data_IF_966492407783
#
_entry.id   IF_966492407783
#
_cell.length_a   1.000
_cell.length_b   1.000
_cell.length_c   1.000
_cell.angle_alpha   90.00
_cell.angle_beta   90.00
_cell.angle_gamma   90.00
#
_symmetry.space_group_name_H-M   'P 1'
#
loop_
_entity.id
_entity.type
_entity.pdbx_description
1 polymer ?
#
# COMPACT_ATOMS: atom_id res chain seq x y z
N UNK A 1 14.17 1.71 -5.91
CA UNK A 1 15.05 1.93 -4.99
C UNK A 1 16.26 3.02 -5.48
N UNK A 2 17.06 2.40 -6.24
CA UNK A 2 17.50 3.31 -6.61
C UNK A 2 17.30 4.66 -7.39
N UNK A 3 16.11 4.84 -8.05
CA UNK A 3 15.87 6.25 -8.59
C UNK A 3 15.23 6.72 -6.99
N UNK A 4 15.24 6.66 -5.80
CA UNK A 4 14.98 7.49 -5.02
C UNK A 4 16.13 7.68 -3.97
N UNK A 5 17.22 6.66 -3.78
CA UNK A 5 18.17 6.18 -3.07
C UNK A 5 19.70 6.00 -4.26
N UNK A 6 19.49 7.00 -5.22
CA UNK A 6 20.82 7.33 -5.88
C UNK A 6 22.29 6.67 -5.58
N UNK A 7 22.23 7.30 -4.74
CA UNK A 7 23.94 7.56 -4.06
C UNK A 7 24.13 5.97 -2.98
N UNK A 8 23.42 5.27 -2.92
CA UNK A 8 23.75 4.07 -2.42
C UNK A 8 23.93 4.11 -0.67
N UNK A 9 23.15 5.23 -0.27
CA UNK A 9 22.90 5.24 0.64
C UNK A 9 21.73 4.88 2.05
N UNK A 10 21.02 3.84 1.46
CA UNK A 10 20.29 3.10 1.53
C UNK A 10 20.38 1.87 2.60
N UNK A 11 20.52 1.95 3.90
CA UNK A 11 20.79 0.65 4.60
C UNK A 11 19.50 -0.42 4.58
N UNK A 12 18.33 -0.10 4.78
CA UNK A 12 17.25 -0.88 4.70
C UNK A 12 15.65 0.08 4.31
N UNK A 13 15.23 -0.80 3.57
CA UNK A 13 13.40 -0.33 3.39
C UNK A 13 12.88 -1.44 3.92
N UNK A 14 11.48 -0.81 4.50
CA UNK A 14 10.34 -1.60 4.54
C UNK A 14 9.48 -1.27 4.18
N UNK A 15 9.09 -1.87 3.11
CA UNK A 15 7.72 -1.37 2.38
C UNK A 15 6.69 -1.83 2.99
N UNK A 16 6.53 -1.87 4.08
CA UNK A 16 5.09 -1.66 5.75
C UNK A 16 5.65 -1.79 6.27
N UNK A 17 5.45 -1.23 7.52
CA UNK A 17 6.06 -0.83 8.85
C UNK A 17 4.43 -0.69 10.03
N UNK A 18 4.80 -1.30 10.97
CA UNK A 18 3.85 -0.89 12.34
C UNK A 18 3.74 0.59 12.57
N UNK A 19 5.00 1.54 12.35
CA UNK A 19 5.70 1.90 13.39
C UNK A 19 4.66 3.46 13.41
N UNK A 20 3.03 3.36 12.53
CA UNK A 20 2.28 4.57 12.39
C UNK A 20 1.16 3.90 12.78
N UNK A 21 0.73 3.02 13.18
CA UNK A 21 -0.37 2.00 13.37
C UNK A 21 -0.46 0.84 12.60
N UNK A 22 -1.44 -0.34 12.76
CA UNK A 22 -2.02 -1.31 11.52
C UNK A 22 -2.42 -0.41 10.42
N UNK A 23 -3.58 0.39 11.01
CA UNK A 23 -4.58 1.07 10.26
C UNK A 23 -3.12 1.83 8.41
N UNK A 24 -1.81 2.23 8.94
CA UNK A 24 -1.11 2.76 8.69
C UNK A 24 -0.43 2.15 7.23
N UNK A 25 -0.49 2.27 6.09
CA UNK A 25 0.06 1.34 4.85
C UNK A 25 1.31 2.84 4.41
N UNK A 26 2.42 2.67 5.35
CA UNK A 26 3.62 3.80 5.02
C UNK A 26 5.12 2.15 4.79
N UNK A 27 5.81 3.15 4.01
CA UNK A 27 7.08 2.87 3.73
C UNK A 27 8.29 3.52 4.91
N UNK A 28 9.27 2.52 5.08
CA UNK A 28 10.10 3.05 6.01
C UNK A 28 11.43 2.99 5.53
N UNK A 29 12.11 3.75 5.24
CA UNK A 29 13.85 3.91 4.55
C UNK A 29 14.74 4.26 5.78
N UNK A 30 15.71 3.70 6.08
CA UNK A 30 16.65 3.91 7.11
C UNK A 30 17.96 4.04 6.10
N UNK A 31 18.61 5.03 6.15
CA UNK A 31 20.08 5.59 5.48
C UNK A 31 20.93 5.14 6.61
N UNK A 32 22.51 5.30 5.91
CA UNK A 32 23.54 4.44 6.09
C UNK A 32 23.70 5.31 7.68
N UNK A 33 23.71 6.62 7.79
CA UNK A 33 23.60 8.02 8.46
C UNK A 33 22.30 7.61 9.25
N UNK A 34 21.82 7.09 9.48
CA UNK A 34 20.84 6.64 10.86
C UNK A 34 19.55 7.39 10.69
N UNK A 35 19.65 8.26 9.70
CA UNK A 35 18.53 9.22 8.93
C UNK A 35 16.92 7.98 8.83
N UNK A 36 16.00 8.52 8.99
CA UNK A 36 14.94 7.29 9.02
C UNK A 36 13.91 8.42 8.08
N UNK A 37 12.84 8.16 6.79
CA UNK A 37 11.97 8.80 6.09
C UNK A 37 10.97 7.92 5.81
N UNK A 38 9.89 8.41 6.42
CA UNK A 38 8.41 7.82 6.39
C UNK A 38 7.80 7.94 5.09
N UNK A 39 7.11 7.19 4.23
CA UNK A 39 5.91 7.74 2.59
C UNK A 39 4.85 7.23 2.89
N UNK A 40 4.20 7.51 2.81
CA UNK A 40 2.69 7.09 2.50
C UNK A 40 2.73 6.11 1.46
N UNK A 41 1.90 5.00 1.11
CA UNK A 41 2.10 4.06 -0.22
C UNK A 41 1.45 4.67 -1.26
N UNK A 42 0.41 5.32 -0.93
CA UNK A 42 0.88 6.10 -2.52
C UNK A 42 1.33 7.42 -3.06
N UNK A 43 2.37 7.34 -2.34
CA UNK A 43 3.50 8.62 -2.52
C UNK A 43 5.11 7.65 -2.96
N UNK A 44 5.32 6.48 -2.82
CA UNK A 44 6.03 5.41 -3.01
C UNK A 44 5.64 4.89 -4.76
N UNK A 45 6.32 4.73 -5.46
CA UNK A 45 5.38 4.72 -7.00
C UNK A 45 5.62 2.94 -7.08
N UNK A 46 6.61 2.66 -6.33
CA UNK A 46 6.11 0.74 -6.39
C UNK A 46 5.26 0.09 -6.09
N UNK A 47 5.16 0.78 -4.38
CA UNK A 47 4.02 0.09 -3.68
C UNK A 47 2.39 0.80 -4.30
N UNK A 48 2.28 1.78 -4.98
CA UNK A 48 1.12 2.91 -5.81
C UNK A 48 0.84 1.85 -7.16
N UNK A 49 1.93 1.28 -7.76
CA UNK A 49 1.66 0.24 -8.58
C UNK A 49 1.55 -1.31 -8.52
N UNK A 50 2.26 -1.54 -7.13
CA UNK A 50 1.83 -2.82 -6.40
C UNK A 50 0.21 -3.02 -6.23
N UNK A 51 -0.05 -2.15 -5.27
CA UNK A 51 -1.52 -2.16 -4.69
C UNK A 51 -2.75 -1.60 -6.07
N UNK A 52 -2.31 -1.19 -7.21
CA UNK A 52 -2.86 -0.92 -8.70
C UNK A 52 -2.91 -2.68 -9.44
N UNK A 53 -2.19 -3.27 -8.63
CA UNK A 53 -2.07 -4.50 -9.23
C UNK A 53 -0.96 -4.34 -10.94
N UNK A 54 -0.88 -2.78 -10.94
CA UNK A 54 -0.18 -2.51 -12.46
C UNK A 54 0.86 -3.23 -12.73
N UNK A 55 2.09 -4.27 -12.40
CA UNK A 55 3.38 -4.77 -12.80
C UNK A 55 3.05 -6.03 -11.99
N UNK A 56 1.84 -6.67 -11.41
CA UNK A 56 2.19 -8.13 -10.64
C UNK A 56 2.54 -8.95 -11.78
N UNK A 57 3.09 -9.86 -11.43
CA UNK A 57 3.19 -11.61 -12.25
C UNK A 57 2.18 -11.92 -12.93
N UNK A 58 1.93 -12.69 -14.50
CA UNK A 58 0.54 -13.05 -15.07
C UNK A 58 0.08 -14.54 -14.53
N UNK A 59 1.17 -15.17 -13.39
CA UNK A 59 1.04 -16.49 -12.44
C UNK A 59 0.05 -15.67 -11.74
N UNK A 60 0.02 -14.35 -10.50
CA UNK A 60 -0.47 -13.83 -9.54
C UNK A 60 -2.50 -14.30 -10.30
N UNK A 61 -2.73 -13.96 -11.53
CA UNK A 61 -3.80 -13.84 -12.07
C UNK A 61 -4.33 -15.64 -12.42
N UNK A 62 -3.37 -16.35 -12.22
CA UNK A 62 -3.82 -17.59 -12.64
C UNK A 62 -3.75 -18.29 -11.59
N UNK A 63 -2.84 -18.09 -10.44
CA UNK A 63 -2.56 -18.79 -9.52
C UNK A 63 -3.84 -19.71 -9.02
N UNK A 64 -3.26 -21.17 -9.11
CA UNK A 64 -4.27 -22.05 -8.36
C UNK A 64 -3.92 -22.35 -6.86
N UNK A 65 -3.67 -21.46 -6.17
CA UNK A 65 -3.72 -21.20 -4.76
C UNK A 65 -4.53 -20.25 -4.15
N UNK A 66 -4.72 -19.29 -5.06
CA UNK A 66 -5.60 -18.10 -4.77
C UNK A 66 -6.91 -18.45 -3.68
N UNK A 67 -7.48 -19.37 -4.59
CA UNK A 67 -8.81 -19.74 -4.29
C UNK A 67 -8.95 -20.90 -3.66
N UNK A 68 -10.28 -20.84 -3.25
CA UNK A 68 -10.86 -22.70 -2.26
C UNK A 68 -10.70 -23.65 -3.42
N UNK A 69 -10.60 -25.21 -3.08
CA UNK A 69 -10.24 -25.63 -1.42
C UNK A 69 -8.50 -25.03 -1.47
N UNK A 70 -7.98 -24.59 -0.48
CA UNK A 70 -6.55 -24.31 -0.22
C UNK A 70 -5.86 -25.64 0.42
N UNK A 71 -4.11 -25.29 0.08
CA UNK A 71 -3.69 -26.70 0.07
C UNK A 71 -3.01 -26.94 1.50
N UNK A 72 -2.47 -25.63 1.79
CA UNK A 72 -2.45 -25.42 3.63
C UNK A 72 -3.44 -26.00 4.25
N UNK A 73 -3.49 -26.42 5.23
CA UNK A 73 -4.48 -27.04 6.72
C UNK A 73 -4.91 -25.48 7.47
N UNK A 74 -4.07 -24.39 7.56
CA UNK A 74 -4.70 -23.09 7.86
C UNK A 74 -4.17 -22.02 6.81
N UNK A 75 -4.82 -21.06 6.21
CA UNK A 75 -5.03 -19.41 5.85
C UNK A 75 -4.38 -18.59 7.05
N UNK A 76 -3.91 -18.07 6.86
CA UNK A 76 -3.57 -17.17 7.94
C UNK A 76 -3.43 -15.41 7.25
N UNK A 77 -4.10 -14.55 7.47
CA UNK A 77 -3.74 -13.51 7.35
C UNK A 77 -4.29 -11.91 8.37
N UNK A 78 -4.01 -10.76 7.84
CA UNK A 78 -4.25 -9.47 8.49
C UNK A 78 -5.65 -9.58 8.25
N UNK A 79 -6.30 -9.67 9.72
CA UNK A 79 -8.28 -9.44 9.42
C UNK A 79 -8.77 -8.11 9.24
N UNK A 80 -8.43 -7.42 8.27
CA UNK A 80 -9.18 -6.33 7.54
C UNK A 80 -11.05 -6.34 7.67
N UNK A 81 -10.80 -5.01 8.02
CA UNK A 81 -12.72 -4.73 8.61
C UNK A 81 -13.21 -5.42 9.62
N UNK A 82 -12.13 -6.28 10.64
CA UNK A 82 -12.42 -6.32 11.65
C UNK A 82 -13.44 -5.80 12.60
N UNK A 83 -13.33 -4.13 12.36
CA UNK A 83 -13.99 -3.23 13.08
C UNK A 83 -15.34 -3.33 12.56
N UNK A 84 -15.78 -3.55 11.27
CA UNK A 84 -16.91 -3.33 11.36
C UNK A 84 -17.57 -4.86 11.80
N UNK A 85 -17.29 -5.64 12.53
CA UNK A 85 -17.71 -6.77 12.73
C UNK A 85 -18.02 -6.24 14.03
N UNK A 86 -16.94 -6.30 15.03
CA UNK A 86 -16.87 -6.07 16.27
C UNK A 86 -15.62 -4.90 16.43
N UNK A 87 -16.37 -3.40 16.94
CA UNK A 87 -15.34 -2.40 17.05
C UNK A 87 -14.67 -2.75 18.17
N UNK A 88 -14.79 -3.18 19.35
CA UNK A 88 -14.23 -3.65 20.49
C UNK A 88 -12.79 -4.73 20.36
N UNK A 89 -12.87 -4.92 19.22
CA UNK A 89 -11.63 -6.19 18.35
C UNK A 89 -10.42 -5.01 18.06
N UNK A 90 -9.99 -3.89 18.90
CA UNK A 90 -9.35 -3.42 18.28
C UNK A 90 -7.79 -3.63 19.02
N UNK A 91 -6.86 -4.15 18.38
CA UNK A 91 -5.30 -4.50 18.80
C UNK A 91 -4.46 -3.17 17.53
N UNK A 92 -3.16 -2.27 18.64
CA UNK A 92 -2.19 -1.83 17.74
C UNK A 92 -1.10 -2.26 16.69
N UNK A 93 -1.52 -3.35 17.20
CA UNK A 93 -0.53 -4.45 16.31
C UNK A 93 -1.88 -5.77 14.93
N UNK A 94 -2.50 -4.80 15.50
CA UNK A 94 -3.60 -5.78 14.64
C UNK A 94 -3.93 -7.13 15.02
N UNK A 95 -4.39 -7.89 14.23
CA UNK A 95 -5.32 -8.70 14.54
C UNK A 95 -5.58 -9.99 13.56
N UNK A 96 -5.32 -11.20 14.01
CA UNK A 96 -4.83 -12.01 12.79
C UNK A 96 -6.70 -12.57 12.09
N UNK A 97 -6.68 -12.56 11.40
CA UNK A 97 -7.93 -13.99 10.57
C UNK A 97 -6.73 -15.41 10.70
N UNK A 98 -7.76 -16.12 10.82
CA UNK A 98 -7.53 -17.51 10.69
C UNK A 98 -8.40 -18.20 9.99
N UNK A 99 -8.20 -18.82 9.14
CA UNK A 99 -9.54 -19.65 8.28
C UNK A 99 -8.67 -21.45 8.79
N UNK A 100 -9.57 -22.34 9.43
CA UNK A 100 -9.18 -23.79 9.45
C UNK A 100 -9.50 -24.28 7.64
N UNK A 101 -8.72 -24.37 7.31
CA UNK A 101 -8.93 -25.71 5.63
C UNK A 101 -9.42 -26.77 6.02
N UNK A 102 -9.33 -27.59 6.65
CA UNK A 102 -9.38 -28.95 7.15
C UNK A 102 -9.70 -29.48 8.27
N UNK A 103 -9.76 -30.69 9.02
CA UNK A 103 -10.24 -31.29 9.98
C UNK A 103 -8.77 -31.32 10.94
N UNK A 104 -7.54 -31.49 10.66
CA UNK A 104 -6.38 -31.58 10.72
C UNK A 104 -6.13 -30.27 11.42
N UNK A 105 -6.55 -29.46 10.67
CA UNK A 105 -6.45 -27.85 11.70
C UNK A 105 -7.41 -27.31 12.42
N UNK A 106 -8.83 -27.68 12.61
CA UNK A 106 -9.27 -27.63 13.54
C UNK A 106 -8.55 -28.60 14.69
N UNK A 107 -7.97 -29.74 14.79
CA UNK A 107 -7.40 -30.61 15.99
C UNK A 107 -6.48 -29.90 16.47
N UNK A 108 -5.46 -29.06 15.62
CA UNK A 108 -4.37 -28.50 15.80
C UNK A 108 -4.41 -27.00 17.00
N UNK A 109 -5.74 -26.54 16.13
CA UNK A 109 -6.33 -25.42 16.80
C UNK A 109 -6.83 -25.50 18.38
N UNK A 110 -7.98 -26.62 18.20
CA UNK A 110 -8.30 -26.99 19.77
C UNK A 110 -7.21 -27.24 20.77
N UNK A 111 -5.55 -27.85 20.20
CA UNK A 111 -4.74 -27.36 20.98
C UNK A 111 -3.76 -26.45 21.73
N UNK A 112 -4.08 -25.64 20.84
CA UNK A 112 -2.74 -24.03 20.75
C UNK A 112 -4.36 -22.73 20.75
N UNK A 113 -5.19 -22.97 20.93
CA UNK A 113 -6.95 -22.03 21.85
C UNK A 113 -6.33 -21.35 22.83
N UNK A 114 -6.00 -22.50 23.90
CA UNK A 114 -5.72 -21.84 25.15
C UNK A 114 -4.05 -21.23 25.31
N UNK A 115 -3.48 -20.85 24.11
CA UNK A 115 -2.52 -20.03 24.39
C UNK A 115 -2.57 -18.95 23.78
N UNK A 116 -3.87 -18.68 23.05
CA UNK A 116 -3.96 -17.35 22.41
C UNK A 116 -4.63 -16.43 22.84
N UNK A 117 -4.50 -14.99 22.72
CA UNK A 117 -4.25 -13.77 23.21
C UNK A 117 -6.23 -13.92 23.47
N UNK A 118 -6.31 -14.29 22.37
CA UNK A 118 -8.11 -14.08 22.53
C UNK A 118 -8.73 -15.21 20.96
N UNK A 119 -9.39 -15.86 20.97
CA UNK A 119 -10.08 -16.59 20.01
C UNK A 119 -11.66 -16.82 19.99
N UNK A 120 -12.18 -15.71 18.98
CA UNK A 120 -13.20 -15.45 18.43
C UNK A 120 -13.77 -15.82 17.10
N UNK A 121 -14.90 -16.67 17.32
CA UNK A 121 -15.50 -17.35 15.68
C UNK A 121 -15.82 -16.10 14.87
N UNK A 122 -15.76 -16.00 13.98
CA UNK A 122 -16.23 -14.86 12.70
C UNK A 122 -16.63 -16.11 11.79
N UNK A 123 -17.66 -15.44 11.23
CA UNK A 123 -19.15 -16.11 9.78
C UNK A 123 -17.72 -15.84 8.80
N UNK A 124 -17.39 -17.07 7.84
CA UNK A 124 -16.68 -17.01 7.05
C UNK A 124 -17.17 -16.05 6.13
N UNK A 125 -18.11 -15.85 5.82
CA UNK A 125 -18.37 -14.98 4.38
C UNK A 125 -18.27 -13.60 4.94
N UNK A 126 -18.25 -13.17 6.15
CA UNK A 126 -17.89 -12.01 6.69
C UNK A 126 -16.29 -11.92 6.36
N UNK A 127 -15.45 -12.81 6.44
CA UNK A 127 -13.89 -12.32 6.67
C UNK A 127 -13.63 -12.56 5.27
N UNK A 128 -13.90 -13.43 4.56
CA UNK A 128 -13.85 -13.55 3.13
C UNK A 128 -14.39 -12.48 2.44
N UNK A 129 -15.04 -11.40 2.66
CA UNK A 129 -15.91 -10.33 1.76
C UNK A 129 -15.00 -9.12 1.91
N UNK A 130 -14.23 -9.07 3.47
CA UNK A 130 -12.63 -8.17 3.19
C UNK A 130 -11.41 -8.49 3.13
N UNK A 131 -11.55 -9.96 3.01
CA UNK A 131 -10.19 -10.48 2.71
C UNK A 131 -9.51 -11.13 1.64
N UNK A 132 -10.54 -11.06 0.51
CA UNK A 132 -10.55 -11.47 -0.98
C UNK A 132 -9.58 -12.74 -0.57
N UNK A 133 -9.85 -13.70 0.17
CA UNK A 133 -9.82 -15.22 -0.17
C UNK A 133 -10.10 -17.01 -0.77
N UNK A 134 -11.21 -15.66 -1.45
CA UNK A 134 -12.02 -16.39 -2.58
C UNK A 134 -11.62 -16.48 -4.17
N UNK A 135 -10.66 -15.17 -4.42
CA UNK A 135 -10.43 -14.19 -5.30
C UNK A 135 -8.81 -14.67 -5.89
N UNK A 136 -9.07 -14.87 -7.10
CA UNK A 136 -7.83 -14.55 -7.67
C UNK A 136 -7.41 -12.81 -8.19
N UNK A 137 -5.95 -12.82 -8.05
CA UNK A 137 -6.10 -11.46 -8.33
C UNK A 137 -6.60 -10.76 -9.60
N UNK A 138 -6.68 -9.84 -9.87
CA UNK A 138 -7.38 -9.35 -10.62
C UNK A 138 -5.74 -8.63 -11.16
N UNK A 139 -5.47 -8.73 -12.85
CA UNK A 139 -4.52 -7.75 -13.57
C UNK A 139 -5.21 -6.53 -13.91
N UNK A 140 -4.40 -5.44 -13.42
CA UNK A 140 -4.21 -3.94 -14.08
C UNK A 140 -4.98 -4.16 -15.93
N UNK A 141 -5.92 -3.14 -16.08
CA UNK A 141 -6.47 -3.67 -17.71
C UNK A 141 -4.96 -2.60 -18.68
N UNK A 142 -4.25 -1.74 -17.98
CA UNK A 142 -3.47 -1.05 -18.20
C UNK A 142 -1.90 -1.49 -17.96
N UNK A 143 -1.94 -2.82 -17.99
CA UNK A 143 -0.77 -3.42 -17.55
C UNK A 143 0.38 -3.20 -18.58
N UNK A 144 0.04 -4.05 -19.65
CA UNK A 144 0.53 -3.68 -20.90
C UNK A 144 0.92 -2.31 -21.18
N UNK A 145 0.39 -1.11 -21.11
CA UNK A 145 0.60 0.12 -21.50
C UNK A 145 2.17 0.02 -20.56
N UNK A 146 1.55 -0.32 -19.18
CA UNK A 146 3.29 -0.17 -18.24
C UNK A 146 4.32 -0.46 -18.66
N UNK A 147 4.36 -2.08 -19.26
CA UNK A 147 5.48 -2.84 -19.50
C UNK A 147 6.36 -2.12 -20.99
N UNK A 148 5.22 -1.11 -21.47
CA UNK A 148 5.58 -0.83 -23.33
C UNK A 148 6.52 0.21 -22.99
N UNK A 149 5.97 1.15 -21.76
CA UNK A 149 6.66 2.49 -21.06
C UNK A 149 7.98 2.17 -19.82
N UNK A 150 7.72 1.04 -19.46
CA UNK A 150 9.09 0.89 -18.39
C UNK A 150 10.19 1.59 -18.98
N UNK A 151 11.13 1.42 -19.02
CA UNK A 151 12.69 2.36 -19.08
C UNK A 151 12.65 3.51 -20.28
N UNK A 152 11.53 3.90 -20.12
CA UNK A 152 11.38 5.39 -20.91
C UNK A 152 11.76 6.20 -20.05
N UNK A 153 11.31 6.10 -18.97
CA UNK A 153 11.56 7.25 -17.68
C UNK A 153 11.31 6.49 -16.71
N UNK A 154 11.59 7.50 -14.91
CA UNK A 154 11.56 6.87 -13.98
C UNK A 154 10.52 5.93 -13.84
N UNK A 155 10.41 4.68 -12.75
CA UNK A 155 9.49 4.45 -12.51
C UNK A 155 7.89 5.47 -12.26
N UNK A 156 8.62 5.89 -11.06
CA UNK A 156 7.16 7.32 -10.63
C UNK A 156 6.45 8.16 -11.31
N UNK A 157 7.24 8.51 -12.85
CA UNK A 157 6.62 8.65 -13.85
C UNK A 157 5.43 7.55 -14.78
N UNK A 158 6.17 6.84 -14.74
CA UNK A 158 5.65 5.73 -15.76
C UNK A 158 4.31 4.97 -15.12
N UNK A 159 4.41 5.30 -13.57
CA UNK A 159 3.61 4.55 -12.82
C UNK A 159 2.38 5.96 -12.46
N UNK A 160 2.89 6.80 -12.79
CA UNK A 160 1.52 8.30 -12.90
C UNK A 160 1.58 7.96 -13.95
N UNK A 161 1.49 8.20 -15.08
CA UNK A 161 1.38 8.24 -16.88
C UNK A 161 0.03 7.04 -16.83
N UNK A 162 0.36 5.75 -16.42
CA UNK A 162 -0.50 4.63 -16.45
C UNK A 162 -1.85 5.05 -15.90
N UNK A 163 -1.40 5.29 -14.84
CA UNK A 163 -2.34 5.54 -13.75
C UNK A 163 -3.41 6.35 -14.01
N UNK A 164 -3.51 7.92 -14.39
CA UNK A 164 -3.76 8.62 -14.64
C UNK A 164 -4.06 9.15 -16.07
N UNK A 165 -3.96 8.16 -16.58
CA UNK A 165 -4.02 8.12 -18.50
C UNK A 165 -3.53 9.29 -19.23
N UNK A 166 -2.03 9.57 -18.85
CA UNK A 166 -1.31 10.77 -19.85
C UNK A 166 -0.26 10.29 -20.20
N UNK A 167 0.34 11.52 -20.93
CA UNK A 167 1.51 10.66 -21.32
C UNK A 167 2.73 10.69 -21.08
N UNK A 168 4.29 10.22 -20.44
CA UNK A 168 5.60 10.92 -19.57
C UNK A 168 5.23 12.20 -19.62
N UNK A 169 5.41 12.96 -20.54
CA UNK A 169 5.60 14.32 -20.97
C UNK A 169 4.55 14.96 -19.86
N UNK A 170 3.56 15.10 -19.90
CA UNK A 170 2.77 15.41 -19.36
C UNK A 170 2.86 15.11 -17.53
N UNK A 171 3.16 14.11 -17.18
CA UNK A 171 3.29 14.04 -16.32
C UNK A 171 4.70 14.45 -15.62
N UNK A 172 6.03 14.76 -16.30
CA UNK A 172 7.11 15.70 -16.29
C UNK A 172 6.74 17.06 -16.21
N UNK A 173 6.28 17.80 -16.84
CA UNK A 173 5.53 19.14 -16.94
C UNK A 173 4.79 19.36 -15.61
N UNK A 174 3.81 18.42 -15.10
CA UNK A 174 3.27 18.30 -13.90
C UNK A 174 3.94 18.68 -12.67
N UNK A 175 4.90 17.63 -12.87
CA UNK A 175 5.86 17.38 -11.52
C UNK A 175 6.64 19.01 -11.66
N UNK A 176 7.26 19.44 -12.88
CA UNK A 176 8.32 20.58 -13.33
C UNK A 176 7.47 21.65 -12.19
N UNK A 177 6.42 21.73 -12.57
CA UNK A 177 5.38 22.98 -12.15
C UNK A 177 5.03 22.64 -10.80
N UNK A 178 4.83 21.62 -10.32
CA UNK A 178 4.78 21.38 -8.73
C UNK A 178 5.56 21.75 -8.01
N UNK A 179 7.11 21.47 -8.06
CA UNK A 179 8.32 21.80 -7.34
C UNK A 179 8.52 23.18 -7.88
N UNK A 180 8.13 23.82 -8.61
CA UNK A 180 8.57 25.00 -9.29
C UNK A 180 7.58 26.33 -7.98
N UNK A 181 6.18 25.26 -7.87
CA UNK A 181 5.37 26.07 -6.82
C UNK A 181 5.86 25.91 -5.48
N UNK A 182 6.33 24.90 -5.25
CA UNK A 182 6.66 24.84 -3.63
C UNK A 182 8.32 25.17 -3.59
N UNK A 183 8.95 25.54 -4.63
CA UNK A 183 9.75 26.27 -4.29
C UNK A 183 9.66 28.35 -3.72
N UNK A 184 8.92 28.47 -5.01
CA UNK A 184 8.03 29.89 -4.89
C UNK A 184 7.00 30.03 -3.41
N UNK A 185 6.36 28.99 -2.87
CA UNK A 185 6.25 28.97 -1.54
C UNK A 185 6.95 28.76 -0.57
N UNK A 186 8.16 28.32 -0.38
CA UNK A 186 9.47 28.61 0.54
C UNK A 186 9.90 29.54 1.00
N UNK A 187 10.23 30.16 -0.81
CA UNK A 187 10.84 31.33 -1.02
C UNK A 187 10.23 32.78 -0.15
N UNK A 188 9.06 32.75 -0.39
CA UNK A 188 7.69 33.93 -0.34
C UNK A 188 7.78 33.97 1.19
N UNK A 189 8.01 35.19 1.69
CA UNK A 189 7.75 35.72 2.97
C UNK A 189 6.15 35.25 3.80
N UNK A 190 6.52 35.12 4.71
CA UNK A 190 5.01 35.22 5.48
C UNK A 190 4.46 36.49 5.80
N UNK A 191 4.74 37.48 5.61
CA UNK A 191 3.97 38.87 5.04
C UNK A 191 3.36 39.09 3.37
N UNK A 192 4.12 38.45 2.68
CA UNK A 192 3.26 38.88 1.36
C UNK A 192 2.31 37.17 0.87
N UNK A 193 2.11 36.33 1.69
CA UNK A 193 1.56 35.07 2.08
C UNK A 193 0.02 35.37 2.25
N UNK A 194 0.33 36.42 2.94
CA UNK A 194 -1.39 36.85 4.32
C UNK A 194 -1.25 37.97 3.39
N UNK A 195 -0.48 38.73 2.44
CA UNK A 195 -1.46 39.72 1.67
C UNK A 195 -2.17 39.28 0.42
N UNK A 196 -1.41 38.49 -0.01
CA UNK A 196 -2.08 37.17 -1.14
C UNK A 196 -3.23 36.55 -0.59
N UNK A 197 -3.73 36.36 0.34
CA UNK A 197 -5.01 35.74 0.87
C UNK A 197 -5.69 36.49 1.35
N UNK A 198 -5.55 38.15 1.91
CA UNK A 198 -6.20 39.18 2.02
C UNK A 198 -6.59 39.72 0.74
N UNK A 199 -6.13 39.77 -0.34
CA UNK A 199 -6.18 40.06 -1.72
C UNK A 199 -7.62 38.74 -2.25
N UNK A 200 -7.36 37.81 -2.51
CA UNK A 200 -8.46 36.27 -2.36
C UNK A 200 -9.29 36.66 -2.10
N UNK A 201 -9.25 36.66 -0.49
CA UNK A 201 -10.87 37.22 0.16
C UNK A 201 -11.41 38.63 -0.27
N UNK A 202 -11.12 39.19 -0.75
CA UNK A 202 -11.79 40.15 -1.44
C UNK A 202 -12.41 40.34 -2.77
N UNK A 203 -11.59 39.62 -3.80
CA UNK A 203 -12.20 38.82 -5.33
C UNK A 203 -13.26 37.74 -5.07
N UNK A 204 -13.84 37.10 -4.13
CA UNK A 204 -15.17 35.98 -4.14
C UNK A 204 -16.03 36.83 -3.18
#
# INVERSE_FOLDING_TARGET
LKERFPKDDLKEFLFRTKDAGQNCMVCLATRKDGSREISDINEDAFEKGFHKSLFLRESCAQCHFAAPPRQGDFTIGDFWGLEKYNPDYKDPLGVSEVLLNNEKADRIWMEIKPKLKFDEPVPVDFAVKHNRYRTKTRIHPDRARFFELRGQAPLSVVVDAVLENCSLEEVQKARKKAKLKGTIKKLTPAPVKELAKKVLRKIR
#
